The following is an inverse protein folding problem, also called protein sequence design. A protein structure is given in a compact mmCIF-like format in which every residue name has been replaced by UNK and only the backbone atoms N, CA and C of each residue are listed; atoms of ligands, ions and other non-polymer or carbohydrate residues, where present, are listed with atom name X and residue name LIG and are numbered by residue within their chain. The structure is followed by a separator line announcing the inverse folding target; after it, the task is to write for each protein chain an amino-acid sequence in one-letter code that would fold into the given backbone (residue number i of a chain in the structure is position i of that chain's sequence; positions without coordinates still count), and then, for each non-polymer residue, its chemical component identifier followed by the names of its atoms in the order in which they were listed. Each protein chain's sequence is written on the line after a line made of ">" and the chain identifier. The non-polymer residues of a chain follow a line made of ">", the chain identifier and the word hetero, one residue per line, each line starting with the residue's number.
data_IF_902009263267
#
_entry.id   IF_902009263267
#
_cell.length_a   1.000
_cell.length_b   1.000
_cell.length_c   1.000
_cell.angle_alpha   90.00
_cell.angle_beta   90.00
_cell.angle_gamma   90.00
#
_symmetry.space_group_name_H-M   'P 1'
#
loop_
_entity.id
_entity.type
_entity.pdbx_description
1 polymer ?
#
# COMPACT_ATOMS: atom_id res chain seq x y z
N UNK A 1 3.11 -2.67 68.72
CA UNK A 1 1.92 -1.34 67.25
C UNK A 1 3.29 -0.84 66.66
N UNK A 2 3.30 -1.08 65.50
CA UNK A 2 4.69 -0.05 64.96
C UNK A 2 3.76 -0.44 63.71
N UNK A 3 3.50 1.18 62.89
CA UNK A 3 3.30 1.46 61.70
C UNK A 3 3.75 3.04 61.26
N UNK A 4 4.73 2.96 61.12
CA UNK A 4 5.72 4.21 60.59
C UNK A 4 5.00 4.18 59.06
N UNK A 5 4.48 5.37 59.09
CA UNK A 5 4.15 5.95 57.77
C UNK A 5 5.04 7.20 57.12
N UNK A 6 5.71 7.36 56.29
CA UNK A 6 6.55 8.51 56.30
C UNK A 6 6.38 8.51 54.50
N UNK A 7 5.18 9.38 54.36
CA UNK A 7 5.57 11.12 53.90
C UNK A 7 5.75 11.06 52.10
N UNK A 8 4.51 11.65 51.20
CA UNK A 8 4.32 11.91 49.88
C UNK A 8 4.54 13.65 50.38
N UNK A 9 5.27 14.12 49.69
CA UNK A 9 5.43 15.60 49.77
C UNK A 9 6.62 15.46 48.03
N UNK A 10 6.20 16.19 46.76
CA UNK A 10 6.02 17.29 46.14
C UNK A 10 7.23 17.99 45.52
N UNK A 11 7.50 17.87 44.30
CA UNK A 11 8.19 19.50 43.96
C UNK A 11 8.29 18.79 42.50
N UNK A 12 8.30 20.12 41.56
CA UNK A 12 7.89 20.90 40.08
C UNK A 12 9.00 20.13 39.33
N UNK A 13 9.62 20.24 37.85
CA UNK A 13 9.42 21.51 37.12
C UNK A 13 9.42 21.01 35.50
N UNK A 14 8.32 21.69 34.79
CA UNK A 14 8.98 22.04 33.96
C UNK A 14 9.65 22.82 33.12
N UNK A 15 10.87 22.91 31.85
CA UNK A 15 10.79 23.61 31.16
C UNK A 15 11.73 23.05 29.92
N UNK A 16 11.73 22.98 28.15
CA UNK A 16 12.11 24.20 27.71
C UNK A 16 13.37 23.90 27.11
N UNK A 17 14.21 24.11 25.97
CA UNK A 17 14.94 24.28 24.70
C UNK A 17 16.59 23.82 24.92
N UNK A 18 16.46 22.85 23.84
CA UNK A 18 17.69 23.02 22.77
C UNK A 18 19.17 22.08 22.63
N UNK A 19 19.29 21.71 21.70
CA UNK A 19 20.79 21.31 21.11
C UNK A 19 21.69 20.33 21.20
N UNK A 20 21.93 19.79 20.26
CA UNK A 20 22.97 18.68 19.57
C UNK A 20 23.81 17.83 20.21
N UNK A 21 24.48 16.63 20.30
CA UNK A 21 25.56 16.13 19.45
C UNK A 21 25.73 14.72 19.10
N UNK A 22 26.42 14.61 18.46
CA UNK A 22 26.17 13.47 16.97
C UNK A 22 26.96 12.18 17.82
N UNK A 23 26.29 11.02 17.50
CA UNK A 23 27.26 9.35 17.81
C UNK A 23 26.46 9.27 16.29
N UNK A 24 28.35 9.11 15.52
CA UNK A 24 28.48 8.12 14.49
C UNK A 24 29.43 6.61 15.13
N UNK A 25 28.88 5.65 15.17
CA UNK A 25 29.17 4.62 15.39
C UNK A 25 28.67 3.09 14.31
N UNK A 26 29.50 3.00 13.60
CA UNK A 26 29.28 1.57 12.58
C UNK A 26 29.57 0.94 13.64
N UNK A 27 28.90 -0.50 13.84
CA UNK A 27 28.86 -1.60 14.47
C UNK A 27 28.07 -2.64 14.15
N UNK A 28 29.45 -3.44 12.91
CA UNK A 28 28.67 -4.70 12.88
C UNK A 28 28.47 -5.19 13.80
N UNK A 29 27.49 -5.76 14.15
CA UNK A 29 26.70 -6.68 15.89
C UNK A 29 26.74 -8.20 14.36
N UNK A 30 27.53 -8.78 14.92
CA UNK A 30 27.62 -10.51 14.54
C UNK A 30 27.17 -10.67 15.38
N UNK A 31 26.06 -10.85 16.45
CA UNK A 31 25.46 -11.83 17.41
C UNK A 31 24.15 -12.38 16.64
N UNK A 32 23.86 -13.92 16.92
CA UNK A 32 22.96 -15.12 16.96
C UNK A 32 21.73 -14.50 17.89
N UNK A 33 21.02 -13.54 17.24
CA UNK A 33 19.61 -13.77 17.79
C UNK A 33 19.21 -14.12 16.23
N UNK A 34 18.16 -14.93 16.75
CA UNK A 34 17.25 -15.72 15.65
C UNK A 34 16.82 -14.36 14.38
N UNK A 35 17.60 -14.34 13.69
CA UNK A 35 17.23 -12.98 13.19
C UNK A 35 15.65 -12.81 12.33
N UNK A 36 15.25 -12.10 13.46
CA UNK A 36 13.72 -11.61 13.20
C UNK A 36 13.87 -10.75 11.80
N UNK A 37 13.59 -11.14 10.28
CA UNK A 37 13.75 -10.72 9.45
C UNK A 37 13.31 -9.36 9.56
N UNK A 38 13.91 -8.53 9.97
CA UNK A 38 13.04 -6.76 9.61
C UNK A 38 13.93 -5.76 8.59
N UNK A 39 12.85 -6.26 7.57
CA UNK A 39 13.55 -5.43 6.27
C UNK A 39 13.25 -3.86 6.38
N UNK A 40 13.90 -2.81 6.55
CA UNK A 40 13.70 -1.28 6.72
C UNK A 40 14.41 -0.93 5.31
N UNK A 41 13.52 0.45 5.43
CA UNK A 41 14.22 1.28 3.80
C UNK A 41 14.54 2.31 5.17
N UNK A 42 15.40 3.18 4.83
CA UNK A 42 15.63 4.79 5.76
C UNK A 42 16.28 6.22 4.63
N UNK A 43 15.33 7.05 5.09
CA UNK A 43 15.96 8.09 4.44
C UNK A 43 17.27 8.47 4.61
N UNK A 44 17.53 9.52 3.82
CA UNK A 44 19.39 9.79 4.73
C UNK A 44 19.95 10.20 6.38
N UNK A 45 19.16 10.90 6.34
CA UNK A 45 19.02 11.00 8.12
C UNK A 45 18.53 9.79 8.98
N UNK A 46 18.09 9.15 8.21
CA UNK A 46 18.35 7.51 9.16
C UNK A 46 16.98 7.59 9.74
N UNK A 47 15.51 8.08 9.27
CA UNK A 47 14.31 8.10 9.25
C UNK A 47 13.98 6.70 8.83
N UNK A 48 12.61 6.06 9.53
CA UNK A 48 12.33 4.77 8.75
C UNK A 48 11.02 4.93 8.28
N UNK A 49 11.42 5.31 6.66
CA UNK A 49 10.24 5.49 5.75
C UNK A 49 9.31 3.76 5.19
N UNK A 50 10.49 3.13 5.49
CA UNK A 50 9.03 1.90 5.39
C UNK A 50 10.47 0.84 6.21
N UNK A 51 9.10 -0.32 6.89
CA UNK A 51 9.75 -1.22 7.50
C UNK A 51 8.23 -2.62 6.88
N UNK A 52 8.87 -4.15 7.22
CA UNK A 52 8.17 -4.82 7.06
C UNK A 52 8.17 -5.68 8.41
N UNK A 53 6.66 -6.34 8.71
CA UNK A 53 6.45 -7.39 9.91
C UNK A 53 5.48 -8.45 9.05
N UNK A 54 6.19 -9.44 9.60
CA UNK A 54 5.34 -10.69 9.89
C UNK A 54 3.29 -10.43 9.93
N UNK A 55 2.65 -10.58 9.73
CA UNK A 55 1.06 -10.56 8.92
C UNK A 55 0.69 -11.12 10.59
N UNK A 56 1.38 -11.92 11.39
CA UNK A 56 1.12 -12.38 12.78
C UNK A 56 1.48 -11.53 13.65
N UNK A 57 2.01 -10.89 13.57
CA UNK A 57 2.57 -9.96 14.49
C UNK A 57 1.28 -8.69 14.21
N UNK A 58 0.28 -8.28 13.24
CA UNK A 58 -0.32 -7.42 13.03
C UNK A 58 -1.91 -7.21 14.02
N UNK A 59 -1.65 -8.79 14.58
CA UNK A 59 -2.85 -8.38 16.02
C UNK A 59 -4.34 -9.17 15.54
N UNK A 60 -4.37 -8.60 13.93
CA UNK A 60 -5.01 -8.78 13.07
C UNK A 60 -5.78 -10.63 13.25
N UNK A 61 -7.30 -11.34 13.30
CA UNK A 61 -7.67 -12.19 13.54
C UNK A 61 -7.47 -13.25 12.14
N UNK A 62 -6.38 -13.87 11.65
CA UNK A 62 -6.20 -14.72 10.27
C UNK A 62 -7.73 -15.38 10.13
N UNK A 63 -8.62 -15.10 9.10
CA UNK A 63 -9.47 -16.17 8.43
C UNK A 63 -8.99 -17.52 8.03
N UNK A 64 -8.62 -18.68 8.21
CA UNK A 64 -8.15 -19.67 7.58
C UNK A 64 -8.85 -19.91 6.56
N UNK A 65 -9.90 -19.97 6.18
CA UNK A 65 -10.87 -19.86 5.07
C UNK A 65 -12.45 -19.19 5.66
N UNK A 66 -13.03 -18.89 4.64
CA UNK A 66 -14.37 -18.09 4.92
C UNK A 66 -15.24 -19.57 5.30
N UNK A 67 -16.29 -19.06 5.73
CA UNK A 67 -17.15 -19.86 5.72
C UNK A 67 -18.20 -19.81 4.74
N UNK A 68 -19.03 -20.86 4.68
CA UNK A 68 -19.77 -20.54 3.57
C UNK A 68 -21.15 -19.53 3.69
N UNK A 69 -21.42 -19.06 4.33
CA UNK A 69 -21.66 -17.90 4.28
C UNK A 69 -21.67 -16.23 3.99
N UNK A 70 -20.03 -16.22 4.98
CA UNK A 70 -18.82 -15.35 3.67
C UNK A 70 -18.51 -15.65 2.20
N UNK A 71 -18.21 -16.68 2.44
CA UNK A 71 -17.91 -17.10 0.83
C UNK A 71 -19.18 -16.52 -0.31
N UNK A 72 -20.49 -16.66 0.44
CA UNK A 72 -21.64 -16.47 -0.86
C UNK A 72 -22.06 -14.71 -0.60
N UNK A 73 -21.54 -14.21 0.36
CA UNK A 73 -21.03 -12.73 0.64
C UNK A 73 -20.30 -11.96 -0.38
N UNK A 74 -19.17 -12.90 0.03
CA UNK A 74 -17.91 -12.07 -0.96
C UNK A 74 -18.00 -12.44 -2.97
N UNK A 75 -18.90 -13.74 -2.92
CA UNK A 75 -19.21 -14.27 -4.65
C UNK A 75 -19.65 -13.06 -4.86
N UNK A 76 -21.12 -12.81 -3.88
CA UNK A 76 -22.25 -11.81 -4.31
C UNK A 76 -21.69 -10.19 -4.64
N UNK A 77 -20.49 -9.67 -3.67
CA UNK A 77 -19.93 -8.59 -3.92
C UNK A 77 -19.14 -8.25 -5.10
N UNK A 78 -18.42 -9.68 -5.12
CA UNK A 78 -17.52 -9.51 -6.43
C UNK A 78 -18.64 -9.54 -8.01
N UNK A 79 -19.68 -10.07 -8.10
CA UNK A 79 -20.59 -10.03 -8.94
C UNK A 79 -21.24 -8.69 -9.09
N UNK A 80 -21.27 -7.93 -8.21
CA UNK A 80 -21.43 -6.38 -8.01
C UNK A 80 -20.38 -5.74 -8.92
N UNK A 81 -19.22 -5.78 -8.63
CA UNK A 81 -18.42 -4.68 -8.29
C UNK A 81 -17.80 -5.45 -9.87
N UNK A 82 -17.81 -6.52 -10.42
CA UNK A 82 -17.96 -6.63 -11.81
C UNK A 82 -18.65 -6.41 -12.72
N UNK A 83 -19.67 -5.53 -12.50
CA UNK A 83 -20.84 -5.09 -13.09
C UNK A 83 -20.93 -3.41 -12.91
N UNK A 84 -19.82 -2.95 -12.20
CA UNK A 84 -19.84 -1.52 -11.81
C UNK A 84 -19.06 -0.61 -13.41
N UNK A 85 -19.77 0.33 -13.65
CA UNK A 85 -19.47 0.85 -14.66
C UNK A 85 -17.52 1.77 -14.24
N UNK A 86 -16.00 1.79 -14.60
CA UNK A 86 -15.29 2.39 -13.97
C UNK A 86 -14.97 3.24 -13.74
N UNK A 87 -14.48 3.85 -13.09
CA UNK A 87 -14.43 4.98 -12.04
C UNK A 87 -15.85 5.26 -11.06
N UNK A 88 -16.77 4.30 -11.23
CA UNK A 88 -17.59 4.70 -9.64
C UNK A 88 -17.16 4.03 -8.61
N UNK A 89 -18.07 4.87 -7.55
CA UNK A 89 -17.94 4.36 -5.87
C UNK A 89 -19.06 4.37 -5.47
N UNK A 90 -19.30 3.19 -4.59
CA UNK A 90 -20.62 3.55 -4.06
C UNK A 90 -20.39 2.59 -2.53
N UNK A 91 -21.29 3.13 -1.61
CA UNK A 91 -21.93 2.46 0.12
C UNK A 91 -22.92 1.53 -1.27
N UNK A 92 -22.47 -0.07 -0.66
CA UNK A 92 -23.75 -1.11 -1.35
C UNK A 92 -23.92 -1.91 -0.12
N UNK A 93 -24.84 -1.48 0.17
CA UNK A 93 -26.19 -2.91 0.82
C UNK A 93 -25.96 -4.18 0.12
N UNK A 94 -25.47 -5.02 0.86
CA UNK A 94 -25.57 -6.72 0.06
C UNK A 94 -27.36 -7.27 1.21
N UNK A 95 -27.71 -7.66 1.05
CA UNK A 95 -29.45 -8.50 1.54
C UNK A 95 -28.35 -9.33 1.69
N UNK A 96 -28.52 -10.72 0.71
CA UNK A 96 -28.39 -11.50 0.89
C UNK A 96 -26.68 -12.21 1.87
N UNK A 97 -26.90 -13.09 2.61
CA UNK A 97 -25.78 -13.82 3.49
C UNK A 97 -25.22 -12.40 4.03
N UNK A 98 -25.86 -11.75 4.87
CA UNK A 98 -25.39 -10.49 5.45
C UNK A 98 -25.82 -9.91 6.83
N UNK A 99 -26.00 -10.97 7.84
CA UNK A 99 -26.64 -10.94 8.77
C UNK A 99 -26.52 -9.83 10.13
N UNK A 100 -25.02 -9.06 9.79
CA UNK A 100 -24.60 -8.06 10.52
C UNK A 100 -24.94 -7.30 9.93
N UNK A 101 -25.58 -6.84 8.61
CA UNK A 101 -26.14 -5.86 7.81
C UNK A 101 -24.97 -4.71 7.64
N UNK A 102 -23.87 -5.20 7.03
CA UNK A 102 -23.20 -4.88 6.73
C UNK A 102 -23.30 -3.73 5.88
N UNK A 103 -22.74 -2.86 5.72
CA UNK A 103 -22.66 -1.74 4.05
C UNK A 103 -21.33 -1.98 3.71
N UNK A 104 -20.88 -2.03 2.61
CA UNK A 104 -19.61 -2.23 1.63
C UNK A 104 -19.45 -0.89 1.00
N UNK A 105 -18.10 -0.14 1.33
CA UNK A 105 -17.52 0.61 -0.03
C UNK A 105 -17.34 -0.27 -1.41
N UNK A 106 -17.26 0.13 -2.28
CA UNK A 106 -17.70 -0.38 -3.61
C UNK A 106 -16.95 0.22 -4.36
N UNK A 107 -15.50 -0.13 -5.17
CA UNK A 107 -14.66 0.81 -6.05
C UNK A 107 -14.69 0.12 -7.42
N UNK A 108 -15.19 0.67 -8.57
CA UNK A 108 -14.32 0.73 -9.86
C UNK A 108 -13.51 1.40 -10.20
N UNK A 109 -12.20 1.34 -10.23
CA UNK A 109 -11.20 1.99 -10.52
C UNK A 109 -11.36 2.17 -11.91
N UNK A 110 -10.46 3.69 -11.68
CA UNK A 110 -10.50 4.79 -13.08
C UNK A 110 -9.64 3.66 -13.74
N UNK A 111 -10.29 3.33 -15.41
CA UNK A 111 -9.18 2.59 -16.57
C UNK A 111 -8.91 3.44 -17.30
N UNK A 112 -7.55 3.59 -18.22
CA UNK A 112 -6.90 4.41 -19.24
C UNK A 112 -5.89 3.17 -19.80
N UNK A 113 -6.38 3.97 -21.37
CA UNK A 113 -5.39 3.10 -22.28
C UNK A 113 -4.17 4.01 -23.02
N UNK A 114 -4.18 5.54 -22.04
CA UNK A 114 -3.10 6.33 -22.40
C UNK A 114 -2.20 7.11 -21.79
N UNK A 115 -1.63 7.07 -21.53
CA UNK A 115 -0.32 7.66 -20.11
C UNK A 115 -0.99 9.65 -20.52
N UNK A 116 -1.26 10.20 -21.47
CA UNK A 116 -1.81 11.63 -21.34
C UNK A 116 -3.04 11.56 -20.70
N UNK A 117 -4.56 10.34 -20.53
CA UNK A 117 -5.56 10.79 -19.92
C UNK A 117 -5.03 10.27 -18.33
N UNK A 118 -4.17 9.11 -18.54
CA UNK A 118 -3.60 9.74 -16.62
C UNK A 118 -3.07 10.79 -16.37
N UNK A 119 -2.32 11.49 -16.89
CA UNK A 119 -1.61 12.94 -16.87
C UNK A 119 -2.46 13.96 -16.67
N UNK A 120 -3.35 13.85 -17.47
CA UNK A 120 -4.44 14.55 -17.32
C UNK A 120 -5.22 14.55 -16.10
N UNK A 121 -5.48 13.26 -15.68
CA UNK A 121 -6.69 12.68 -14.59
C UNK A 121 -5.65 12.97 -13.07
N UNK A 122 -3.99 12.89 -12.99
CA UNK A 122 -3.66 12.98 -11.86
C UNK A 122 -2.64 14.01 -11.53
N UNK A 123 -2.34 14.96 -12.83
CA UNK A 123 -1.99 16.00 -12.64
C UNK A 123 -0.61 16.09 -11.84
N UNK A 124 -0.23 16.80 -11.31
CA UNK A 124 1.33 17.00 -10.83
C UNK A 124 1.86 16.55 -9.90
N UNK A 125 0.31 15.19 -9.25
CA UNK A 125 0.24 14.18 -7.73
C UNK A 125 1.79 13.28 -7.85
N UNK A 126 1.93 12.70 -9.49
CA UNK A 126 3.07 11.76 -9.49
C UNK A 126 3.69 11.89 -10.93
N UNK A 127 4.86 11.32 -10.95
CA UNK A 127 5.71 11.28 -12.78
C UNK A 127 5.19 10.17 -12.86
N UNK A 128 5.19 10.13 -14.26
CA UNK A 128 4.77 8.46 -15.07
C UNK A 128 6.13 9.05 -15.87
N UNK A 129 6.62 7.80 -16.13
CA UNK A 129 8.03 7.57 -17.56
C UNK A 129 6.94 7.21 -18.42
N UNK A 130 7.64 7.36 -19.88
CA UNK A 130 6.82 7.28 -20.95
C UNK A 130 6.52 5.62 -21.39
N UNK A 131 8.19 5.47 -20.58
CA UNK A 131 9.13 3.89 -20.87
C UNK A 131 10.01 3.52 -19.86
N UNK A 132 9.72 2.53 -19.48
CA UNK A 132 10.71 2.09 -18.69
C UNK A 132 11.97 0.84 -19.09
N UNK A 133 12.95 0.62 -18.83
CA UNK A 133 14.30 0.07 -18.91
C UNK A 133 13.63 -1.51 -19.93
N UNK A 134 14.80 -1.49 -21.11
CA UNK A 134 13.98 -2.40 -21.88
C UNK A 134 12.92 -2.19 -22.97
N UNK A 135 12.72 -0.82 -22.95
CA UNK A 135 11.67 0.03 -24.23
C UNK A 135 10.76 -0.76 -24.13
N UNK A 136 9.78 -0.96 -22.58
CA UNK A 136 8.58 -1.58 -21.73
C UNK A 136 8.18 0.30 -21.95
N UNK A 137 7.11 0.13 -23.15
CA UNK A 137 6.13 1.47 -23.58
C UNK A 137 5.02 1.21 -22.51
N UNK A 138 4.41 2.30 -21.86
CA UNK A 138 3.18 2.53 -21.38
C UNK A 138 1.74 1.60 -22.07
N UNK A 139 1.17 1.27 -21.68
CA UNK A 139 -0.26 0.09 -22.40
C UNK A 139 -1.27 0.38 -21.83
N UNK A 140 -1.68 0.72 -20.12
CA UNK A 140 -2.57 0.77 -19.88
C UNK A 140 -1.90 1.09 -18.19
N UNK A 141 -2.93 1.99 -17.38
CA UNK A 141 -3.69 2.28 -16.20
C UNK A 141 -4.62 1.64 -15.03
N UNK A 142 -4.64 1.46 -14.17
CA UNK A 142 -5.88 1.81 -13.09
C UNK A 142 -5.43 2.68 -11.96
N UNK A 143 -6.40 3.82 -12.01
CA UNK A 143 -6.47 4.66 -10.41
C UNK A 143 -7.43 4.36 -9.54
N UNK A 144 -7.23 4.86 -8.79
CA UNK A 144 -7.84 4.79 -7.29
C UNK A 144 -7.98 6.19 -6.84
N UNK A 145 -8.55 6.98 -6.08
CA UNK A 145 -8.80 8.13 -5.71
C UNK A 145 -9.30 8.14 -3.99
N UNK A 146 -8.78 9.12 -2.98
CA UNK A 146 -9.65 8.63 -1.43
C UNK A 146 -10.90 8.93 -2.14
N UNK A 147 -11.89 8.46 -1.11
CA UNK A 147 -13.21 8.33 -1.24
C UNK A 147 -13.93 9.23 -0.06
N UNK A 148 -14.59 10.08 -0.61
CA UNK A 148 -15.48 10.80 0.71
C UNK A 148 -16.78 9.83 1.57
N UNK A 149 -16.36 9.17 2.26
CA UNK A 149 -17.06 7.96 2.98
C UNK A 149 -18.02 8.05 3.75
N UNK A 150 -18.94 9.01 3.20
CA UNK A 150 -20.47 9.97 3.45
C UNK A 150 -21.95 9.34 2.88
N UNK A 151 -22.50 8.34 3.77
CA UNK A 151 -23.84 7.29 3.32
C UNK A 151 -24.87 7.57 4.45
N UNK A 152 -26.11 7.51 4.00
CA UNK A 152 -26.93 7.06 5.19
C UNK A 152 -27.38 5.85 5.20
N UNK A 153 -26.83 4.71 6.12
CA UNK A 153 -27.34 3.42 6.41
C UNK A 153 -29.10 3.13 6.52
N UNK A 154 -29.51 3.97 7.19
CA UNK A 154 -30.82 3.50 7.24
C UNK A 154 -31.82 4.90 5.85
N UNK A 155 -31.75 5.24 4.94
CA UNK A 155 -32.10 5.14 4.05
C UNK A 155 -31.58 3.82 2.90
N UNK A 156 -30.58 3.72 2.76
CA UNK A 156 -29.84 2.57 2.26
C UNK A 156 -30.66 1.04 2.63
N UNK A 157 -31.12 0.72 3.74
CA UNK A 157 -31.90 0.22 4.33
C UNK A 157 -33.52 0.28 4.56
N UNK A 158 -34.31 0.94 4.25
CA UNK A 158 -35.19 0.97 3.85
C UNK A 158 -35.88 1.28 1.82
N UNK A 159 -34.62 1.57 1.38
CA UNK A 159 -34.47 1.58 -0.05
C UNK A 159 -34.72 -0.10 -0.27
N UNK A 160 -33.97 -1.19 0.40
CA UNK A 160 -33.46 -2.49 -0.07
C UNK A 160 -35.27 -2.91 0.64
N UNK A 161 -35.30 -2.84 1.23
CA UNK A 161 -36.66 -3.41 1.58
C UNK A 161 -37.98 -2.76 0.92
N UNK A 162 -38.22 -1.51 0.83
CA UNK A 162 -38.83 -1.19 -0.30
C UNK A 162 -39.01 -1.73 -1.84
N UNK A 163 -37.32 -1.68 -2.22
CA UNK A 163 -37.66 -2.27 -3.43
C UNK A 163 -37.43 -3.79 -3.49
N UNK A 164 -37.47 -4.03 -2.59
CA UNK A 164 -37.13 -6.31 -2.42
C UNK A 164 -36.16 -6.77 -3.23
N UNK A 165 -34.55 -5.47 -3.52
CA UNK A 165 -33.65 -5.54 -4.68
C UNK A 165 -32.87 -6.56 -3.78
N UNK A 166 -31.98 -7.67 -4.20
CA UNK A 166 -30.76 -8.30 -3.37
C UNK A 166 -29.80 -7.50 -2.97
N UNK A 167 -29.24 -5.70 -3.75
CA UNK A 167 -28.60 -4.83 -2.97
C UNK A 167 -29.13 -3.51 -3.43
N UNK A 168 -28.37 -2.86 -2.93
CA UNK A 168 -29.26 -0.78 -3.27
C UNK A 168 -27.70 -0.73 -3.20
N UNK A 169 -27.57 0.96 -3.60
CA UNK A 169 -26.28 1.25 -4.16
C UNK A 169 -26.40 3.27 -3.68
N UNK A 170 -25.48 3.64 -3.05
CA UNK A 170 -25.53 5.09 -2.79
C UNK A 170 -24.33 5.22 -3.41
N UNK A 171 -24.60 6.34 -4.64
CA UNK A 171 -22.90 6.66 -5.01
C UNK A 171 -22.51 7.41 -3.94
N UNK A 172 -21.15 7.52 -4.03
CA UNK A 172 -20.10 8.08 -3.07
C UNK A 172 -19.11 8.78 -4.29
N UNK A 173 -18.35 9.98 -3.66
CA UNK A 173 -17.92 11.22 -4.61
C UNK A 173 -16.11 10.37 -3.87
N UNK A 174 -15.52 10.61 -4.76
CA UNK A 174 -13.85 10.56 -4.93
C UNK A 174 -13.42 11.70 -4.61
N UNK A 175 -12.38 11.56 -3.68
CA UNK A 175 -11.54 13.00 -3.44
C UNK A 175 -10.75 12.90 -4.73
N UNK A 176 -9.47 14.09 -4.37
CA UNK A 176 -8.84 14.47 -5.71
C UNK A 176 -7.11 13.90 -5.22
N UNK A 177 -7.40 13.01 -4.22
CA UNK A 177 -6.08 12.62 -3.87
C UNK A 177 -5.63 11.20 -4.17
N UNK A 178 -4.67 11.33 -5.31
CA UNK A 178 -4.08 9.77 -5.52
C UNK A 178 -4.28 8.54 -4.38
N UNK A 179 -4.94 7.37 -4.42
CA UNK A 179 -4.60 6.77 -2.83
C UNK A 179 -3.65 5.46 -3.72
N UNK A 180 -4.02 5.28 -5.01
CA UNK A 180 -2.96 3.87 -5.93
C UNK A 180 -3.28 4.33 -7.26
N UNK A 181 -2.05 3.79 -8.23
CA UNK A 181 -1.87 3.64 -9.39
C UNK A 181 -1.34 2.32 -9.73
N UNK A 182 -1.88 1.43 -10.57
CA UNK A 182 -1.35 0.37 -11.46
C UNK A 182 -1.21 0.82 -12.72
N UNK A 183 0.08 0.27 -13.13
CA UNK A 183 0.21 0.83 -14.86
C UNK A 183 1.13 -0.40 -15.30
N UNK A 184 0.45 -0.69 -16.12
CA UNK A 184 1.06 -2.23 -17.16
C UNK A 184 2.12 -1.43 -18.23
N UNK A 185 3.22 -1.75 -18.32
CA UNK A 185 4.49 -1.71 -19.77
C UNK A 185 5.03 -2.72 -20.30
N UNK A 186 4.73 -2.71 -21.39
CA UNK A 186 5.04 -3.63 -22.10
C UNK A 186 6.16 -3.42 -23.61
N UNK A 187 6.92 -4.70 -23.56
CA UNK A 187 7.88 -4.61 -24.75
C UNK A 187 7.71 -6.21 -25.08
N UNK A 188 6.99 -6.16 -27.00
CA UNK A 188 6.68 -7.66 -26.99
C UNK A 188 6.10 -8.38 -26.39
N UNK A 189 6.61 -9.72 -25.55
CA UNK A 189 5.77 -10.26 -24.51
C UNK A 189 6.12 -10.42 -23.57
N UNK A 190 6.76 -9.02 -22.88
CA UNK A 190 7.51 -8.71 -21.79
C UNK A 190 6.45 -8.13 -20.91
N UNK A 191 6.64 -7.81 -19.74
CA UNK A 191 5.55 -6.97 -18.49
C UNK A 191 6.13 -6.65 -17.76
N UNK A 192 5.91 -4.97 -17.28
CA UNK A 192 6.36 -4.77 -16.03
C UNK A 192 5.33 -4.16 -15.16
N UNK A 193 5.14 -4.31 -14.08
CA UNK A 193 3.77 -3.41 -13.39
C UNK A 193 4.45 -2.55 -12.75
N UNK A 194 4.09 -1.05 -13.03
CA UNK A 194 4.56 -0.37 -11.75
C UNK A 194 3.08 0.26 -10.82
N UNK A 195 3.38 -0.17 -9.56
CA UNK A 195 2.43 0.36 -8.25
C UNK A 195 2.70 1.34 -7.92
N UNK A 196 1.68 2.24 -7.61
CA UNK A 196 2.40 3.74 -7.00
C UNK A 196 0.99 4.00 -5.82
N UNK A 197 1.44 3.44 -4.51
CA UNK A 197 0.46 3.51 -3.38
C UNK A 197 0.70 4.81 -2.02
N UNK A 198 -0.60 5.66 -2.21
CA UNK A 198 -0.10 6.60 -1.00
C UNK A 198 0.23 6.26 0.53
N UNK A 199 1.41 6.21 0.95
CA UNK A 199 1.45 5.66 1.93
C UNK A 199 2.06 6.81 3.08
N UNK A 200 1.30 7.94 2.97
CA UNK A 200 0.62 8.77 4.22
C UNK A 200 -0.02 8.10 5.09
N UNK A 201 -0.02 8.68 6.64
CA UNK A 201 -0.42 7.96 7.85
C UNK A 201 -0.38 6.94 7.72
N UNK A 202 0.84 5.71 7.22
CA UNK A 202 0.56 4.62 7.37
C UNK A 202 1.33 4.36 8.73
N UNK A 203 0.67 3.46 9.86
CA UNK A 203 1.28 3.43 11.67
C UNK A 203 2.65 3.08 11.72
N UNK A 204 3.65 3.56 12.07
CA UNK A 204 5.09 3.54 11.97
C UNK A 204 5.97 3.17 11.15
N UNK A 205 5.65 3.25 9.73
CA UNK A 205 5.44 2.80 8.07
C UNK A 205 5.41 1.73 7.83
N UNK A 206 4.72 0.68 8.70
CA UNK A 206 4.87 -0.51 8.84
C UNK A 206 3.86 -0.92 7.83
N UNK A 207 4.33 -2.24 6.88
CA UNK A 207 3.60 -3.27 6.03
C UNK A 207 3.56 -4.17 6.61
N UNK A 208 2.68 -5.18 6.84
CA UNK A 208 2.34 -6.83 7.21
C UNK A 208 2.59 -7.60 6.13
N UNK A 209 3.34 -8.64 6.01
CA UNK A 209 3.19 -9.28 4.62
C UNK A 209 3.48 -10.88 5.11
N UNK A 210 3.02 -11.48 4.29
CA UNK A 210 2.61 -13.06 4.72
C UNK A 210 3.44 -13.89 4.01
N UNK A 211 3.52 -14.89 4.71
CA UNK A 211 5.14 -15.78 4.37
C UNK A 211 6.14 -14.85 4.43
N UNK A 212 6.66 -13.91 5.31
CA UNK A 212 7.85 -12.89 5.12
C UNK A 212 8.81 -13.76 4.90
N UNK A 213 9.20 -15.50 5.78
CA UNK A 213 9.89 -16.00 5.85
C UNK A 213 10.54 -17.06 4.33
N UNK A 214 9.77 -16.70 3.70
CA UNK A 214 9.86 -17.38 2.51
C UNK A 214 10.63 -16.81 0.92
N UNK A 215 10.62 -15.34 1.42
CA UNK A 215 11.10 -14.28 0.84
C UNK A 215 12.56 -13.75 0.56
N UNK A 216 13.03 -14.04 -0.86
CA UNK A 216 14.59 -13.82 -0.43
C UNK A 216 14.47 -12.16 -0.78
N UNK A 217 14.65 -11.31 0.18
CA UNK A 217 15.00 -9.60 -0.10
C UNK A 217 16.16 -9.15 0.20
N UNK A 218 16.45 -7.95 0.08
CA UNK A 218 17.58 -7.29 0.39
C UNK A 218 17.50 -5.89 -0.07
N UNK A 219 18.20 -4.91 0.47
CA UNK A 219 18.18 -3.87 0.56
C UNK A 219 19.38 -3.13 -0.23
N UNK A 220 19.09 -2.87 -0.91
CA UNK A 220 20.23 -2.40 -2.20
C UNK A 220 20.15 -0.46 -2.26
N UNK A 221 20.98 0.21 -2.36
CA UNK A 221 21.18 1.39 -2.35
C UNK A 221 21.30 2.23 -4.18
N UNK A 222 20.71 3.02 -4.31
CA UNK A 222 20.51 3.73 -5.41
C UNK A 222 20.59 5.72 -4.98
N UNK A 223 21.89 5.51 -5.29
CA UNK A 223 22.21 6.82 -4.73
C UNK A 223 21.63 7.21 -3.45
N UNK A 224 20.98 7.91 -3.14
CA UNK A 224 20.22 8.03 -1.50
C UNK A 224 19.11 7.66 -1.27
N UNK A 225 18.52 6.56 -2.19
CA UNK A 225 17.39 5.75 -1.99
C UNK A 225 18.03 4.50 -1.61
N UNK A 226 17.15 3.99 -0.19
CA UNK A 226 17.15 2.32 0.00
C UNK A 226 16.03 1.91 -0.77
N UNK A 227 16.05 0.70 -1.13
CA UNK A 227 15.08 -0.34 -2.21
C UNK A 227 15.24 -1.14 -1.65
N UNK A 228 14.08 -1.95 -1.43
CA UNK A 228 13.65 -3.55 -1.25
C UNK A 228 13.60 -3.86 -1.76
N UNK A 229 14.67 -5.49 -2.52
CA UNK A 229 14.53 -6.16 -3.98
C UNK A 229 14.26 -7.43 -3.12
N UNK A 230 13.19 -7.91 -4.09
CA UNK A 230 12.60 -9.06 -3.50
C UNK A 230 12.81 -10.08 -4.41
N UNK A 231 13.29 -11.32 -4.12
CA UNK A 231 12.71 -12.37 -5.12
C UNK A 231 11.68 -13.40 -4.67
N UNK A 232 10.48 -13.94 -5.10
CA UNK A 232 9.51 -14.91 -4.72
C UNK A 232 9.64 -16.05 -6.07
N UNK A 233 9.51 -17.58 -5.25
CA UNK A 233 10.08 -18.50 -6.28
C UNK A 233 8.36 -19.08 -6.14
N UNK A 234 7.33 -18.85 -7.57
CA UNK A 234 6.40 -19.35 -7.61
C UNK A 234 6.70 -20.77 -8.54
N UNK A 235 5.73 -21.47 -8.41
CA UNK A 235 5.48 -22.82 -8.85
C UNK A 235 6.38 -23.45 -10.01
N UNK A 236 6.11 -21.90 -11.10
CA UNK A 236 6.58 -22.25 -12.56
C UNK A 236 7.73 -20.85 -13.15
N UNK A 237 7.93 -20.11 -11.81
CA UNK A 237 8.24 -18.65 -12.37
C UNK A 237 9.36 -18.12 -11.02
N UNK A 238 9.77 -17.09 -11.33
CA UNK A 238 10.29 -16.50 -10.15
C UNK A 238 10.01 -15.03 -10.46
N UNK A 239 9.10 -14.56 -9.54
CA UNK A 239 8.45 -13.10 -9.38
C UNK A 239 9.44 -12.02 -8.42
N UNK A 240 10.13 -10.95 -9.46
CA UNK A 240 11.18 -10.31 -8.66
C UNK A 240 10.27 -8.86 -8.57
N UNK A 241 10.63 -8.12 -7.72
CA UNK A 241 10.16 -6.60 -7.17
C UNK A 241 11.34 -6.08 -7.06
N UNK A 242 11.01 -4.61 -6.88
CA UNK A 242 11.62 -3.59 -6.46
C UNK A 242 10.43 -2.31 -5.54
N UNK A 243 10.78 -2.68 -4.40
CA UNK A 243 9.94 -1.14 -3.67
C UNK A 243 10.75 -0.30 -2.95
N UNK A 244 10.42 1.03 -3.28
CA UNK A 244 10.88 2.19 -2.31
C UNK A 244 10.04 3.46 -2.16
N UNK A 245 10.28 3.77 -0.65
CA UNK A 245 9.47 5.09 -0.79
C UNK A 245 10.14 5.90 -0.73
N UNK A 246 9.27 7.22 -1.43
CA UNK A 246 9.96 8.25 -1.33
C UNK A 246 8.74 9.91 -1.18
N UNK A 247 9.42 10.92 -0.71
CA UNK A 247 8.55 12.32 -0.92
C UNK A 247 8.58 12.56 -2.49
N UNK A 248 6.89 13.00 -2.88
CA UNK A 248 6.84 13.31 -3.89
C UNK A 248 5.84 14.57 -3.93
N UNK A 249 5.50 15.54 -4.52
CA UNK A 249 4.53 16.98 -4.70
C UNK A 249 4.25 17.02 -2.88
N UNK A 250 5.42 16.54 -2.13
CA UNK A 250 5.22 16.80 -0.55
C UNK A 250 4.03 16.09 -0.10
N UNK A 251 3.83 14.51 -0.59
CA UNK A 251 3.37 13.40 -0.08
C UNK A 251 4.07 12.08 -0.19
N UNK A 252 4.34 10.97 0.75
CA UNK A 252 5.13 10.55 0.91
C UNK A 252 4.52 9.12 0.03
N UNK A 253 4.99 8.51 -0.84
CA UNK A 253 4.70 7.49 -2.00
C UNK A 253 5.16 6.33 -2.36
N UNK A 254 4.90 5.22 -2.21
CA UNK A 254 5.25 3.60 -2.05
C UNK A 254 5.41 3.38 -3.91
N UNK A 255 6.40 2.98 -4.26
CA UNK A 255 6.63 2.99 -5.59
C UNK A 255 6.98 1.26 -5.54
N UNK A 256 6.49 0.88 -6.35
CA UNK A 256 6.91 -0.99 -6.45
C UNK A 256 6.59 -1.37 -7.84
N UNK A 257 7.83 -1.83 -8.57
CA UNK A 257 7.63 -2.41 -9.58
C UNK A 257 7.98 -3.86 -9.89
N UNK A 258 7.22 -4.32 -10.44
CA UNK A 258 7.11 -6.00 -10.37
C UNK A 258 6.98 -6.47 -11.97
N UNK A 259 8.15 -7.49 -12.01
CA UNK A 259 8.23 -8.32 -13.23
C UNK A 259 8.80 -9.62 -12.91
N UNK A 260 8.39 -9.85 -13.80
CA UNK A 260 8.58 -11.53 -14.28
C UNK A 260 9.78 -11.74 -15.10
N UNK A 261 10.82 -12.96 -14.35
CA UNK A 261 11.87 -13.44 -15.73
C UNK A 261 13.08 -12.68 -15.42
N UNK A 262 13.97 -12.34 -16.32
CA UNK A 262 15.24 -11.41 -15.83
C UNK A 262 14.84 -10.00 -16.49
N UNK A 263 13.95 -9.50 -16.81
CA UNK A 263 13.41 -8.00 -17.09
C UNK A 263 14.32 -7.22 -15.99
N UNK A 264 14.00 -7.28 -14.45
CA UNK A 264 14.48 -6.96 -13.71
C UNK A 264 15.67 -7.63 -12.91
N UNK A 265 16.38 -7.24 -12.18
CA UNK A 265 17.69 -7.78 -12.23
C UNK A 265 18.60 -6.63 -10.78
N UNK A 266 19.26 -7.42 -9.85
CA UNK A 266 20.14 -6.59 -9.10
C UNK A 266 20.98 -5.65 -10.09
N UNK A 267 21.84 -5.53 -10.90
CA UNK A 267 22.21 -5.36 -12.27
C UNK A 267 21.29 -4.07 -12.38
N UNK A 268 19.99 -3.93 -12.50
CA UNK A 268 19.54 -2.75 -13.31
C UNK A 268 18.58 -1.90 -12.43
N UNK A 269 18.64 -2.52 -10.96
CA UNK A 269 17.58 -1.79 -10.17
C UNK A 269 17.92 -0.28 -10.39
N UNK A 270 18.54 0.23 -10.45
CA UNK A 270 19.13 1.89 -10.50
C UNK A 270 18.61 2.63 -12.19
N UNK A 271 18.37 1.98 -13.00
CA UNK A 271 17.49 2.70 -14.22
C UNK A 271 16.05 2.12 -14.18
N UNK A 272 15.67 1.35 -13.16
CA UNK A 272 14.29 1.27 -12.86
C UNK A 272 13.34 2.67 -11.87
N UNK A 273 14.51 2.80 -11.02
CA UNK A 273 14.72 4.13 -10.04
C UNK A 273 14.88 5.23 -10.31
N UNK A 274 16.20 5.50 -11.49
CA UNK A 274 15.88 6.61 -12.19
C UNK A 274 15.29 6.69 -13.32
N UNK A 275 14.51 5.92 -13.80
CA UNK A 275 13.10 6.25 -14.95
C UNK A 275 11.90 6.65 -14.47
N UNK A 276 12.02 6.92 -12.73
CA UNK A 276 10.47 7.02 -11.96
C UNK A 276 11.05 8.38 -11.32
N UNK A 277 12.25 8.87 -11.57
CA UNK A 277 13.07 10.60 -11.13
C UNK A 277 12.55 11.35 -11.77
N UNK A 278 11.87 12.37 -11.63
CA UNK A 278 11.73 13.90 -12.60
C UNK A 278 13.39 14.13 -13.06
N UNK A 279 13.19 14.48 -14.50
CA UNK A 279 14.09 14.83 -14.64
C UNK A 279 13.93 16.29 -14.55
N UNK A 280 14.98 16.97 -13.84
CA UNK A 280 15.07 18.63 -13.65
C UNK A 280 15.91 19.16 -15.19
#
# INVERSE_FOLDING_TARGET
>A
MTKIKREKERFFVKYKVSILVAIGLIASISSGYAAVQFYQLKSPQGEVLYQEKDVKESGAKTVKEPDQEMDAFLNKRWEIEDNMEPGTVAAVYIVPHNPQKQIVTMTAPFDYKTLADVQQKVGEQIFLPETLPGRHAFLDARLEFGIKNEYDKAALYQQAEKEKKEYVMQPLAWTNELEYLYTTYQSGESYINLNITNYEGVEGSTTYVANLDQQKKEVVKVGQIEVLYTEEAKKDRTDKSIMWVMEYAGKKMQYEVVATGDVLSKGNISEFVNAMMPKK
#
